data_IF_529390688996
#
_entry.id   IF_529390688996
#
_cell.length_a   1.000
_cell.length_b   1.000
_cell.length_c   1.000
_cell.angle_alpha   90.00
_cell.angle_beta   90.00
_cell.angle_gamma   90.00
#
_symmetry.space_group_name_H-M   'P 1'
#
loop_
_entity.id
_entity.type
_entity.pdbx_description
1 polymer ?
#
# COMPACT_ATOMS: atom_id res chain seq x y z
N UNK A 1 -5.17 15.17 4.45
CA UNK A 1 -3.53 13.79 4.80
C UNK A 1 -3.40 13.94 6.18
N UNK A 2 -3.29 14.81 7.01
CA UNK A 2 -2.90 14.10 8.41
C UNK A 2 -4.55 12.97 8.88
N UNK A 3 -5.38 13.58 8.60
CA UNK A 3 -6.67 12.94 8.98
C UNK A 3 -6.64 11.40 8.48
N UNK A 4 -6.02 10.95 7.53
CA UNK A 4 -5.96 9.54 7.13
C UNK A 4 -4.91 8.82 8.04
N UNK A 5 -3.48 9.66 8.93
CA UNK A 5 -3.21 9.20 9.73
C UNK A 5 -3.58 8.84 11.07
N UNK A 6 -4.70 10.20 11.09
CA UNK A 6 -5.02 10.24 12.49
C UNK A 6 -6.25 8.87 12.44
N UNK A 7 -7.03 8.37 11.48
CA UNK A 7 -7.78 7.92 11.26
C UNK A 7 -7.03 6.07 11.06
N UNK A 8 -6.22 5.63 10.86
CA UNK A 8 -5.31 4.93 10.98
C UNK A 8 -5.09 4.34 12.45
N UNK A 9 -4.75 5.69 13.41
CA UNK A 9 -4.07 5.68 14.82
C UNK A 9 -5.60 5.33 15.39
N UNK A 10 -6.47 6.09 15.19
CA UNK A 10 -8.10 5.73 16.19
C UNK A 10 -8.73 4.24 15.51
N UNK A 11 -8.41 3.81 14.52
CA UNK A 11 -8.73 2.38 14.21
C UNK A 11 -7.82 1.15 14.45
N UNK A 12 -6.69 1.71 14.84
CA UNK A 12 -5.59 0.50 15.45
C UNK A 12 -6.47 0.13 16.93
N UNK A 13 -6.39 1.73 17.64
CA UNK A 13 -6.97 1.58 18.92
C UNK A 13 -8.11 1.07 19.17
N UNK A 14 -9.40 1.27 18.42
CA UNK A 14 -10.13 1.17 18.72
C UNK A 14 -11.04 -0.18 18.36
N UNK A 15 -10.01 -0.64 17.50
CA UNK A 15 -10.30 -2.65 16.79
C UNK A 15 -9.52 -3.28 17.02
N UNK A 16 -8.52 -3.01 17.63
CA UNK A 16 -7.59 -4.29 18.27
C UNK A 16 -8.50 -5.67 19.11
N UNK A 17 -9.64 -5.04 19.71
CA UNK A 17 -10.43 -6.23 20.50
C UNK A 17 -11.73 -6.82 19.55
N UNK A 18 -11.83 -6.31 18.53
CA UNK A 18 -13.08 -5.74 17.56
C UNK A 18 -12.88 -7.66 16.62
N UNK A 19 -12.96 -8.63 17.49
CA UNK A 19 -13.47 -9.79 16.71
C UNK A 19 -12.91 -9.95 15.02
N UNK A 20 -13.89 -10.06 14.25
CA UNK A 20 -13.31 -9.97 13.15
C UNK A 20 -11.90 -9.53 12.03
N UNK A 21 -11.78 -7.95 12.92
CA UNK A 21 -10.34 -6.84 12.29
C UNK A 21 -9.47 -7.45 13.77
N UNK A 22 -9.88 -8.43 14.38
CA UNK A 22 -7.90 -8.52 14.97
C UNK A 22 -7.34 -9.61 14.07
N UNK A 23 -6.02 -8.57 14.21
CA UNK A 23 -4.86 -10.30 13.71
C UNK A 23 -4.21 -11.27 14.46
N UNK A 24 -5.03 -11.62 15.69
CA UNK A 24 -5.21 -12.11 16.41
C UNK A 24 -5.85 -13.20 17.03
N UNK A 25 -5.90 -14.46 16.39
CA UNK A 25 -7.21 -15.35 16.64
C UNK A 25 -7.11 -15.68 17.66
N UNK A 26 -8.72 -16.06 17.94
CA UNK A 26 -8.99 -16.47 19.95
C UNK A 26 -8.24 -17.59 20.09
N UNK A 27 -7.05 -17.59 21.13
CA UNK A 27 -6.35 -18.70 21.94
C UNK A 27 -4.93 -19.15 20.28
N UNK A 28 -4.81 -17.93 20.00
CA UNK A 28 -3.17 -18.07 19.46
C UNK A 28 -2.07 -18.49 19.95
N UNK A 29 -1.33 -19.66 20.39
CA UNK A 29 -0.35 -19.85 20.85
C UNK A 29 0.76 -19.28 20.23
N UNK A 30 0.93 -18.41 18.86
CA UNK A 30 2.21 -18.39 18.16
C UNK A 30 2.49 -17.37 19.40
N UNK A 31 4.17 -17.34 20.17
CA UNK A 31 4.74 -16.42 20.73
C UNK A 31 5.49 -15.40 20.34
N UNK A 32 5.11 -15.25 19.08
CA UNK A 32 5.39 -14.25 18.17
C UNK A 32 4.42 -12.67 18.09
N UNK A 33 3.34 -12.94 18.73
CA UNK A 33 2.62 -11.80 18.78
C UNK A 33 1.67 -11.62 20.07
N UNK A 34 2.30 -12.26 21.50
CA UNK A 34 1.57 -12.10 22.43
C UNK A 34 2.32 -11.07 22.98
N UNK A 35 1.80 -9.98 23.50
CA UNK A 35 2.43 -8.84 23.95
C UNK A 35 3.00 -7.52 23.34
N UNK A 36 2.95 -8.27 22.03
CA UNK A 36 2.95 -7.28 21.19
C UNK A 36 1.65 -6.77 20.21
N UNK A 37 0.41 -7.05 20.01
CA UNK A 37 -0.89 -6.99 19.54
C UNK A 37 -0.76 -5.51 19.33
N UNK A 38 -0.55 -4.75 20.08
CA UNK A 38 -0.90 -3.26 19.44
C UNK A 38 -0.02 -2.72 18.50
N UNK A 39 1.24 -3.39 18.67
CA UNK A 39 2.41 -2.98 17.45
C UNK A 39 1.84 -3.61 16.30
N UNK A 40 1.80 -4.93 16.34
CA UNK A 40 1.29 -5.48 14.87
C UNK A 40 -0.01 -4.84 14.36
N UNK A 41 -0.66 -4.57 15.42
CA UNK A 41 -2.23 -4.27 14.57
C UNK A 41 -2.18 -2.45 13.76
N UNK A 42 -1.22 -1.77 14.63
CA UNK A 42 -0.61 -0.69 14.13
C UNK A 42 0.05 -0.85 12.84
N UNK A 43 1.00 -1.80 12.49
CA UNK A 43 2.04 -1.90 11.67
C UNK A 43 0.57 -2.42 10.26
N UNK A 44 -0.01 -3.10 10.59
CA UNK A 44 -1.14 -3.90 9.65
C UNK A 44 -1.80 -2.72 9.05
N UNK A 45 -2.53 -2.08 9.95
CA UNK A 45 -3.28 -0.65 9.83
C UNK A 45 -2.75 0.47 8.97
N UNK A 46 -1.56 0.77 9.38
CA UNK A 46 -0.63 2.11 8.44
C UNK A 46 -0.42 1.38 7.01
N UNK A 47 -0.30 0.01 6.90
CA UNK A 47 -0.04 -0.93 5.57
C UNK A 47 -1.85 -0.67 4.91
N UNK A 48 -2.87 -1.23 5.21
CA UNK A 48 -4.20 -0.65 4.80
C UNK A 48 -3.97 0.49 4.29
N UNK A 49 -3.75 1.55 4.69
CA UNK A 49 -4.23 3.11 4.62
C UNK A 49 -3.19 3.35 3.44
N UNK A 50 -1.90 2.71 3.30
CA UNK A 50 -1.53 3.04 2.17
C UNK A 50 -2.00 2.16 0.67
N UNK A 51 -2.94 1.06 0.75
CA UNK A 51 -3.33 0.31 -0.25
C UNK A 51 -4.72 1.10 -0.36
N UNK A 52 -5.55 1.87 0.58
CA UNK A 52 -6.37 2.43 0.63
C UNK A 52 -6.06 3.94 -0.46
N UNK A 53 -4.68 4.17 -0.05
CA UNK A 53 -4.60 5.70 -1.17
C UNK A 53 -4.18 4.98 -2.37
N UNK A 54 -3.72 3.94 -2.53
CA UNK A 54 -3.67 3.88 -3.86
C UNK A 54 -4.70 3.86 -4.65
N UNK A 55 -5.98 3.31 -4.03
CA UNK A 55 -7.18 3.40 -5.04
C UNK A 55 -7.26 4.46 -5.84
N UNK A 56 -7.61 5.70 -5.30
CA UNK A 56 -7.93 6.95 -5.82
C UNK A 56 -6.30 7.28 -7.02
N UNK A 57 -5.33 6.90 -6.27
CA UNK A 57 -3.89 7.30 -6.62
C UNK A 57 -3.98 6.46 -8.56
N UNK A 58 -4.23 5.81 -8.67
CA UNK A 58 -3.96 4.87 -9.71
C UNK A 58 -5.49 5.06 -10.82
N UNK A 59 -6.80 4.98 -9.70
CA UNK A 59 -7.74 5.60 -10.75
C UNK A 59 -7.72 6.76 -11.71
N UNK A 60 -6.81 8.16 -10.66
CA UNK A 60 -6.93 9.12 -11.00
C UNK A 60 -5.40 9.09 -12.21
N UNK A 61 -4.23 8.35 -12.02
CA UNK A 61 -3.36 8.48 -12.96
C UNK A 61 -3.64 8.06 -14.17
N UNK A 62 -4.32 7.67 -14.72
CA UNK A 62 -4.41 7.86 -16.28
C UNK A 62 -5.78 8.45 -16.85
N UNK A 63 -6.41 9.66 -15.62
CA UNK A 63 -7.38 10.36 -15.92
C UNK A 63 -7.34 11.72 -16.61
N UNK A 64 -7.77 11.72 -18.03
CA UNK A 64 -7.35 12.87 -18.63
C UNK A 64 -7.74 14.08 -18.33
N UNK A 65 -8.54 14.45 -17.11
CA UNK A 65 -8.92 15.48 -16.67
C UNK A 65 -7.92 15.60 -15.32
N UNK A 66 -6.98 14.77 -14.96
CA UNK A 66 -6.07 15.03 -14.29
C UNK A 66 -6.50 15.53 -12.49
N UNK A 67 -7.55 15.86 -12.34
CA UNK A 67 -8.08 16.37 -10.78
C UNK A 67 -8.81 15.08 -10.48
N UNK A 68 -8.83 14.75 -9.47
CA UNK A 68 -7.75 15.32 -8.31
C UNK A 68 -6.40 14.77 -8.87
N UNK A 69 -5.00 15.41 -8.28
CA UNK A 69 -3.94 15.08 -8.45
C UNK A 69 -3.73 13.85 -7.82
N UNK A 70 -3.33 12.79 -8.55
CA UNK A 70 -3.21 11.34 -8.61
C UNK A 70 -1.73 11.52 -7.64
N UNK A 71 -1.19 12.55 -8.06
CA UNK A 71 0.47 12.57 -6.93
C UNK A 71 -0.05 12.59 -5.57
N UNK A 72 -0.76 13.25 -5.36
CA UNK A 72 -1.41 13.90 -3.77
C UNK A 72 -1.44 12.68 -2.70
N UNK A 73 -2.29 12.01 -3.52
CA UNK A 73 -3.12 9.94 -2.91
C UNK A 73 -1.59 9.50 -3.17
N UNK A 74 -1.20 9.45 -4.01
CA UNK A 74 0.51 8.42 -4.06
C UNK A 74 1.53 8.66 -3.27
N UNK A 75 1.72 10.21 -3.33
CA UNK A 75 2.49 10.89 -1.92
C UNK A 75 2.14 10.30 -0.66
N UNK A 76 0.89 10.69 -0.35
CA UNK A 76 0.49 10.34 1.24
C UNK A 76 0.46 9.00 1.27
N UNK A 77 0.14 7.89 0.49
CA UNK A 77 0.29 6.27 0.23
C UNK A 77 1.74 6.11 0.38
N UNK A 78 2.89 6.47 -0.19
CA UNK A 78 4.05 6.42 -0.15
C UNK A 78 4.30 6.64 1.63
N UNK A 79 3.88 7.97 1.86
CA UNK A 79 4.50 8.60 3.73
C UNK A 79 2.95 7.08 4.55
N UNK A 80 2.65 6.45 4.32
CA UNK A 80 2.20 5.44 5.05
C UNK A 80 2.79 4.49 4.96
N UNK A 81 3.45 4.01 3.70
CA UNK A 81 3.62 2.82 3.65
C UNK A 81 5.53 3.38 4.78
N UNK A 82 6.21 4.25 4.50
CA UNK A 82 7.38 4.22 5.53
C UNK A 82 7.00 4.29 6.78
N UNK A 83 5.51 4.78 7.02
CA UNK A 83 5.15 4.82 8.50
C UNK A 83 4.86 3.14 8.68
N UNK A 84 4.21 2.48 8.15
CA UNK A 84 4.21 1.01 8.60
C UNK A 84 5.34 0.04 8.78
N UNK A 85 6.54 0.78 7.32
CA UNK A 85 7.89 0.46 7.42
C UNK A 85 8.57 0.58 8.96
N UNK A 86 8.53 1.65 9.60
CA UNK A 86 9.17 1.84 10.77
C UNK A 86 8.61 1.51 12.15
N UNK A 87 6.97 1.72 11.89
CA UNK A 87 6.34 0.57 12.44
C UNK A 87 6.81 -0.65 13.14
N UNK A 88 6.93 -1.40 12.02
CA UNK A 88 7.25 -3.06 11.68
C UNK A 88 8.28 -3.14 12.28
N UNK A 89 9.36 -2.52 11.53
CA UNK A 89 10.74 -2.42 12.19
C UNK A 89 11.15 -2.49 13.54
N UNK A 90 10.35 -1.21 14.25
CA UNK A 90 10.85 -0.91 15.48
C UNK A 90 10.09 -0.81 16.29
N UNK A 91 8.35 -0.91 16.59
CA UNK A 91 7.96 -1.16 16.94
C UNK A 91 7.48 -2.56 17.64
N UNK A 92 7.36 -3.53 16.11
CA UNK A 92 6.89 -4.76 16.53
C UNK A 92 7.97 -5.79 16.49
N UNK A 93 9.31 -5.64 15.49
CA UNK A 93 10.15 -6.32 15.28
C UNK A 93 11.02 -5.96 16.29
N UNK A 94 11.31 -4.73 17.19
CA UNK A 94 12.25 -4.10 18.23
C UNK A 94 13.52 -3.07 17.35
N UNK A 95 13.64 -3.68 16.24
CA UNK A 95 14.72 -3.35 15.73
C UNK A 95 15.56 -4.46 15.36
N UNK A 96 15.23 -5.80 15.32
CA UNK A 96 15.50 -7.25 15.23
C UNK A 96 15.23 -7.40 13.95
N UNK A 97 15.99 -7.03 12.61
CA UNK A 97 16.03 -7.14 11.23
C UNK A 97 16.45 -8.68 11.32
N UNK A 98 16.94 -9.46 11.87
CA UNK A 98 17.39 -10.54 11.39
C UNK A 98 16.02 -11.76 12.00
N UNK A 99 15.29 -11.60 12.60
CA UNK A 99 13.38 -11.92 13.10
C UNK A 99 12.97 -11.29 12.00
N UNK A 100 13.30 -10.22 11.60
CA UNK A 100 12.03 -9.18 10.45
C UNK A 100 12.26 -10.43 8.99
N UNK A 101 13.74 -10.19 8.40
CA UNK A 101 13.84 -11.17 7.44
C UNK A 101 13.27 -12.86 7.70
N UNK A 102 13.32 -13.11 8.78
CA UNK A 102 13.20 -15.05 8.97
C UNK A 102 11.85 -15.01 8.99
N UNK A 103 10.78 -13.85 9.74
CA UNK A 103 9.24 -13.91 10.15
C UNK A 103 8.61 -14.54 8.79
N UNK A 104 7.35 -15.02 8.90
CA UNK A 104 6.70 -15.09 7.70
C UNK A 104 5.11 -14.41 8.10
N UNK A 105 5.77 -13.61 9.03
CA UNK A 105 4.64 -11.87 9.19
C UNK A 105 5.33 -10.75 8.08
N UNK A 106 6.35 -11.31 7.45
CA UNK A 106 6.48 -10.17 6.53
C UNK A 106 6.82 -10.91 5.35
N UNK A 107 5.92 -10.54 4.38
CA UNK A 107 5.79 -11.22 3.20
C UNK A 107 6.47 -11.11 1.91
N UNK A 108 7.26 -9.84 2.00
CA UNK A 108 8.61 -9.82 0.87
C UNK A 108 9.49 -8.49 1.56
N UNK A 109 10.17 -8.79 2.48
CA UNK A 109 11.29 -8.06 3.27
C UNK A 109 12.05 -7.11 1.75
N UNK A 110 12.77 -7.91 1.36
CA UNK A 110 13.77 -6.70 0.22
C UNK A 110 12.87 -6.36 -0.75
N UNK A 111 12.16 -6.66 -1.55
CA UNK A 111 11.34 -6.40 -2.35
C UNK A 111 10.67 -5.07 -1.67
N UNK A 112 10.22 -5.18 -0.41
CA UNK A 112 9.74 -4.01 0.31
C UNK A 112 10.38 -2.83 0.57
N UNK A 113 12.01 -3.43 0.65
CA UNK A 113 13.14 -2.18 1.00
C UNK A 113 13.48 -1.67 -0.20
N UNK A 114 13.24 -2.16 -1.22
CA UNK A 114 13.56 -2.10 -2.79
C UNK A 114 12.48 -0.84 -3.05
N UNK A 115 11.43 -1.37 -3.09
CA UNK A 115 10.32 -0.49 -3.08
C UNK A 115 10.41 1.04 -2.34
N UNK A 116 10.67 0.87 -1.26
CA UNK A 116 10.79 2.21 -0.43
C UNK A 116 11.71 3.19 -0.63
N UNK A 117 12.84 2.50 -1.25
CA UNK A 117 13.75 3.60 -1.82
C UNK A 117 13.26 4.36 -3.14
N UNK A 118 12.94 3.56 -4.36
CA UNK A 118 12.41 3.04 -5.39
C UNK A 118 11.21 4.41 -5.78
N UNK A 119 10.93 4.13 -4.99
CA UNK A 119 9.16 4.92 -4.70
C UNK A 119 9.83 6.37 -4.27
N UNK A 120 10.74 6.44 -2.81
CA UNK A 120 10.57 7.86 -2.55
C UNK A 120 11.72 8.44 -3.55
N UNK A 121 11.92 8.00 -4.69
CA UNK A 121 12.60 8.52 -5.90
C UNK A 121 11.82 9.14 -6.67
N UNK A 122 10.71 8.34 -7.03
CA UNK A 122 9.52 8.92 -7.65
C UNK A 122 8.95 10.19 -7.45
N UNK A 123 7.96 10.19 -6.11
CA UNK A 123 8.21 11.19 -5.03
C UNK A 123 8.92 12.18 -5.14
N UNK A 124 9.92 12.28 -5.42
CA UNK A 124 10.70 13.67 -5.22
C UNK A 124 10.92 13.78 -6.79
N UNK A 125 10.81 13.08 -7.99
CA UNK A 125 10.76 13.17 -9.18
C UNK A 125 9.23 13.38 -9.92
N UNK A 126 8.23 13.37 -8.84
CA UNK A 126 7.07 13.52 -9.30
C UNK A 126 6.37 14.81 -10.39
N UNK A 127 7.19 16.01 -10.18
CA UNK A 127 6.77 16.81 -11.48
C UNK A 127 7.82 16.99 -12.20
N UNK A 128 8.62 16.01 -12.09
CA UNK A 128 9.61 16.03 -13.42
C UNK A 128 9.10 15.17 -14.68
N UNK A 129 9.71 15.57 -15.57
CA UNK A 129 9.16 14.86 -17.40
C UNK A 129 10.32 14.54 -18.15
N UNK A 130 9.97 13.02 -18.53
CA UNK A 130 11.65 12.91 -19.15
C UNK A 130 11.14 11.35 -19.34
N UNK A 131 11.58 10.96 -20.96
CA UNK A 131 11.59 9.48 -21.42
C UNK A 131 11.80 7.87 -20.21
N UNK A 132 12.91 8.45 -19.33
CA UNK A 132 13.20 7.51 -18.91
C UNK A 132 12.55 7.99 -17.16
N UNK A 133 12.05 8.93 -16.59
CA UNK A 133 11.09 9.24 -15.56
C UNK A 133 10.10 8.31 -15.90
N UNK A 134 9.56 8.60 -16.89
CA UNK A 134 8.31 7.78 -17.22
C UNK A 134 8.56 6.36 -16.78
N UNK A 135 9.29 5.61 -17.89
CA UNK A 135 9.89 4.07 -17.43
C UNK A 135 9.55 3.90 -16.34
N UNK A 136 10.55 4.12 -15.81
CA UNK A 136 11.07 4.59 -13.49
C UNK A 136 9.41 4.45 -13.11
N UNK A 137 8.89 5.51 -13.31
CA UNK A 137 7.48 5.83 -12.80
C UNK A 137 6.68 4.80 -12.92
N UNK A 138 6.58 3.92 -14.15
CA UNK A 138 6.01 2.88 -14.20
C UNK A 138 6.04 1.34 -13.78
N UNK A 139 7.44 1.56 -14.02
CA UNK A 139 8.12 0.24 -12.91
C UNK A 139 7.78 0.64 -11.24
N UNK A 140 7.99 1.90 -11.09
CA UNK A 140 7.49 1.89 -9.12
C UNK A 140 5.87 1.59 -9.25
N UNK A 141 5.32 2.07 -10.11
CA UNK A 141 3.76 1.76 -9.94
C UNK A 141 3.50 0.12 -9.70
N UNK A 142 3.91 -0.45 -11.21
CA UNK A 142 3.82 -2.05 -11.03
C UNK A 142 4.56 -2.50 -10.16
N UNK A 143 5.47 -2.33 -9.32
CA UNK A 143 6.25 -2.94 -8.29
C UNK A 143 4.86 -2.39 -7.51
N UNK A 144 4.55 -1.36 -7.28
CA UNK A 144 3.94 -1.26 -5.78
C UNK A 144 2.56 -1.71 -5.69
N UNK A 145 1.89 -1.86 -7.15
CA UNK A 145 0.78 -2.09 -7.57
C UNK A 145 0.80 -4.09 -7.01
N UNK A 146 1.92 -4.66 -6.98
CA UNK A 146 2.17 -6.11 -7.15
C UNK A 146 2.32 -6.51 -5.72
N UNK A 147 2.90 -5.40 -4.42
CA UNK A 147 2.72 -5.93 -3.77
C UNK A 147 2.43 -5.59 -2.69
N UNK A 148 1.08 -4.48 -2.88
CA UNK A 148 0.11 -4.17 -2.57
C UNK A 148 -1.28 -5.15 -2.71
N UNK A 149 -1.22 -5.50 -3.52
CA UNK A 149 -2.47 -6.44 -4.23
C UNK A 149 -1.62 -8.03 -3.62
N UNK A 150 -0.88 -8.39 -4.20
CA UNK A 150 0.02 -9.51 -3.24
C UNK A 150 -0.44 -9.58 -1.85
N UNK A 151 0.10 -8.14 -0.96
CA UNK A 151 0.22 -8.69 0.36
C UNK A 151 -1.14 -8.43 1.22
N UNK A 152 -2.19 -7.48 0.35
CA UNK A 152 -3.47 -7.88 0.60
C UNK A 152 -4.69 -8.63 0.15
N UNK A 153 -4.67 -8.74 -1.06
CA UNK A 153 -5.99 -9.82 -1.63
C UNK A 153 -5.40 -11.62 -1.77
N UNK A 154 -4.01 -11.16 -1.74
CA UNK A 154 -3.87 -13.06 -1.97
C UNK A 154 -2.99 -13.22 -0.26
N UNK A 155 -1.88 -12.69 0.40
CA UNK A 155 -1.44 -12.89 1.58
C UNK A 155 -2.11 -12.30 2.87
N UNK A 156 -3.35 -11.51 2.32
CA UNK A 156 -3.94 -11.00 3.36
C UNK A 156 -5.00 -12.11 4.25
N UNK A 157 -4.76 -11.65 6.08
CA UNK A 157 -5.01 -12.67 6.54
C UNK A 157 -6.89 -12.36 7.05
N UNK A 158 -7.46 -11.35 6.88
CA UNK A 158 -8.43 -10.86 6.58
C UNK A 158 -9.43 -10.74 5.57
N UNK A 159 -10.62 -11.52 5.57
CA UNK A 159 -11.66 -11.01 4.50
C UNK A 159 -11.85 -9.56 4.08
N UNK A 160 -11.68 -8.51 5.15
CA UNK A 160 -11.53 -6.93 4.58
C UNK A 160 -10.69 -6.95 3.95
N UNK A 161 -9.24 -7.16 4.11
CA UNK A 161 -8.27 -6.52 3.69
C UNK A 161 -8.14 -7.14 2.30
N UNK A 162 -8.29 -8.23 2.10
CA UNK A 162 -8.50 -9.34 0.82
C UNK A 162 -9.89 -8.43 0.00
N UNK A 163 -10.56 -8.01 0.47
CA UNK A 163 -11.33 -7.04 -0.30
C UNK A 163 -11.23 -5.91 -0.92
N UNK A 164 -10.57 -5.14 -0.18
CA UNK A 164 -9.57 -3.78 -0.36
C UNK A 164 -8.63 -4.00 -1.00
N UNK A 165 -7.83 -5.38 -1.47
CA UNK A 165 -6.94 -5.69 -2.60
C UNK A 165 -7.18 -5.94 -3.77
N UNK A 166 -8.96 -6.83 -3.91
CA UNK A 166 -9.32 -6.65 -4.82
C UNK A 166 -9.68 -5.82 -5.54
N UNK A 167 -10.40 -5.01 -4.39
CA UNK A 167 -10.94 -3.14 -5.11
C UNK A 167 -9.59 -2.72 -5.60
N UNK A 168 -8.36 -2.83 -5.05
CA UNK A 168 -7.23 -2.30 -5.55
C UNK A 168 -7.39 -2.76 -7.22
N UNK A 169 -7.00 -3.86 -7.27
CA UNK A 169 -6.75 -4.53 -8.32
C UNK A 169 -7.70 -4.48 -9.94
N UNK A 170 -9.45 -3.87 -9.36
CA UNK A 170 -10.38 -3.48 -10.14
C UNK A 170 -10.26 -2.04 -10.44
N UNK A 171 -9.68 -1.04 -10.02
CA UNK A 171 -9.71 0.11 -10.11
C UNK A 171 -8.14 0.31 -11.51
N UNK A 172 -7.26 -0.61 -10.83
CA UNK A 172 -6.01 -0.68 -11.54
C UNK A 172 -6.83 -1.18 -13.08
N UNK A 173 -7.21 -2.15 -14.02
CA UNK A 173 -7.48 -2.10 -14.41
C UNK A 173 -8.61 -1.47 -15.44
N UNK A 174 -9.46 -1.01 -14.30
CA UNK A 174 -10.77 -0.36 -14.96
C UNK A 174 -9.95 1.58 -15.68
N UNK A 175 -8.65 1.72 -14.77
CA UNK A 175 -7.82 2.82 -15.05
C UNK A 175 -7.66 2.77 -16.79
N UNK A 176 -6.61 1.31 -17.09
CA UNK A 176 -5.68 0.85 -17.78
C UNK A 176 -6.64 0.71 -19.47
N UNK A 177 -7.89 0.31 -18.92
CA UNK A 177 -8.83 -0.17 -20.24
C UNK A 177 -9.33 1.15 -20.33
N UNK A 178 -9.98 2.05 -19.52
CA UNK A 178 -10.08 3.87 -19.68
C UNK A 178 -9.31 4.34 -21.06
N UNK A 179 -8.32 4.48 -20.60
CA UNK A 179 -6.83 4.91 -21.08
C UNK A 179 -6.50 4.29 -22.71
N UNK A 180 -6.73 2.69 -22.51
CA UNK A 180 -6.42 2.11 -23.82
C UNK A 180 -7.94 2.48 -24.72
N UNK A 181 -8.94 2.81 -24.34
CA UNK A 181 -10.24 3.04 -25.09
C UNK A 181 -10.06 4.32 -25.72
N UNK A 182 -9.70 5.49 -24.77
CA UNK A 182 -9.16 6.68 -25.28
C UNK A 182 -8.68 6.87 -26.28
N UNK A 183 -7.41 6.57 -26.02
CA UNK A 183 -6.27 6.30 -27.22
C UNK A 183 -6.30 5.76 -28.42
N UNK A 184 -7.86 4.74 -28.69
CA UNK A 184 -8.47 4.07 -29.58
C UNK A 184 -9.19 5.68 -30.14
N UNK A 185 -9.87 6.15 -29.38
CA UNK A 185 -10.76 7.18 -30.64
C UNK A 185 -10.22 8.23 -30.76
N UNK A 186 -9.02 8.47 -30.09
CA UNK A 186 -8.26 9.45 -30.45
C UNK A 186 -7.79 9.36 -32.09
N UNK A 187 -7.15 8.08 -32.37
CA UNK A 187 -6.70 7.40 -33.37
C UNK A 187 -7.35 7.45 -34.53
N UNK A 188 -8.92 6.87 -34.29
CA UNK A 188 -9.90 7.05 -35.25
C UNK A 188 -10.03 8.41 -35.98
N UNK A 189 -10.27 9.42 -34.88
CA UNK A 189 -10.13 10.68 -35.09
C UNK A 189 -9.41 11.85 -36.06
N UNK A 190 -8.59 11.36 -36.07
CA UNK A 190 -7.18 11.88 -36.98
C UNK A 190 -7.30 11.02 -38.08
#
# INVERSE_FOLDING_TARGET
MLLGMTAALIAAYMLKDAGSLSLVPPGATEPDAVGREFWLHLSAYSAWVATVLLIPAYLFALSPDRVPDWRAFWTTSYLAYIIHLAISAFGFFGGDFAWMTNSSRVSAFWPGMVLALWWGLDVALSRRAGGWITVQRVGVHLMAFVLFFGGSAVMGELLTIRVIGAVLLGVALIAVIRWLSLRRAGAEAS
#
